data_IF_570541545449
#
_entry.id   IF_570541545449
#
_cell.length_a   1.000
_cell.length_b   1.000
_cell.length_c   1.000
_cell.angle_alpha   90.00
_cell.angle_beta   90.00
_cell.angle_gamma   90.00
#
_symmetry.space_group_name_H-M   'P 1'
#
loop_
_entity.id
_entity.type
_entity.pdbx_description
1 polymer ?
#
# COMPACT_ATOMS: atom_id res chain seq x y z
N UNK A 1 8.82 9.53 -3.49
CA UNK A 1 10.44 8.57 -3.91
C UNK A 1 10.86 8.06 -2.75
N UNK A 2 11.96 6.60 -2.48
CA UNK A 2 12.89 6.66 -1.64
C UNK A 2 14.16 5.77 -2.39
N UNK A 3 15.27 6.00 -1.98
CA UNK A 3 16.50 5.46 -2.44
C UNK A 3 16.42 4.16 -1.70
N UNK A 4 16.01 3.22 -2.58
CA UNK A 4 16.03 1.75 -1.36
C UNK A 4 16.86 0.98 -1.53
N UNK A 5 17.99 1.02 -2.36
CA UNK A 5 19.44 0.49 -2.00
C UNK A 5 20.52 0.74 -3.02
N UNK A 6 21.90 0.93 -2.33
CA UNK A 6 23.27 0.96 -3.89
C UNK A 6 23.62 -0.25 -3.34
N UNK A 7 24.14 -0.85 -4.50
CA UNK A 7 24.84 -2.30 -4.44
C UNK A 7 26.05 -1.86 -5.62
N UNK A 8 26.95 -2.72 -4.94
CA UNK A 8 28.07 -2.84 -6.02
C UNK A 8 27.92 -4.12 -6.95
N UNK A 9 27.93 -4.43 -7.69
CA UNK A 9 27.56 -5.83 -8.45
C UNK A 9 28.44 -6.12 -9.20
N UNK A 10 28.97 -7.16 -10.27
CA UNK A 10 29.60 -7.70 -11.52
C UNK A 10 28.79 -8.71 -12.23
N UNK A 11 29.39 -8.65 -13.12
CA UNK A 11 28.95 -9.36 -14.33
C UNK A 11 29.81 -9.65 -15.52
N UNK A 12 29.28 -10.12 -16.39
CA UNK A 12 30.40 -10.54 -17.83
C UNK A 12 31.09 -9.28 -18.35
N UNK A 13 30.87 -8.46 -17.93
CA UNK A 13 30.69 -6.87 -18.84
C UNK A 13 31.71 -6.19 -17.69
N UNK A 14 31.91 -6.56 -15.93
CA UNK A 14 32.58 -5.95 -15.29
C UNK A 14 31.68 -5.45 -14.00
N UNK A 15 32.38 -4.70 -13.34
CA UNK A 15 31.82 -4.23 -12.14
C UNK A 15 30.97 -3.07 -12.28
N UNK A 16 29.52 -3.21 -11.91
CA UNK A 16 29.03 -1.97 -11.61
C UNK A 16 28.28 -1.60 -10.38
N UNK A 17 27.96 -0.13 -9.93
CA UNK A 17 26.96 -0.02 -9.30
C UNK A 17 25.21 0.05 -9.42
N UNK A 18 24.49 -1.08 -9.02
CA UNK A 18 23.04 -0.70 -9.12
C UNK A 18 22.52 0.06 -7.93
N UNK A 19 21.63 1.14 -8.47
CA UNK A 19 20.56 1.76 -7.81
C UNK A 19 19.60 1.77 -8.03
N UNK A 20 18.73 1.18 -6.65
CA UNK A 20 17.46 0.52 -6.90
C UNK A 20 16.53 2.04 -6.26
N UNK A 21 15.56 3.14 -7.20
CA UNK A 21 14.74 3.42 -6.15
C UNK A 21 13.40 2.76 -5.94
N UNK A 22 12.34 3.67 -5.30
CA UNK A 22 11.03 2.81 -5.30
C UNK A 22 9.97 4.36 -5.22
N UNK A 23 9.10 4.41 -6.27
CA UNK A 23 8.14 5.51 -6.31
C UNK A 23 6.92 4.70 -5.85
N UNK A 24 5.84 5.63 -4.74
CA UNK A 24 4.59 5.45 -4.58
C UNK A 24 3.57 6.07 -4.78
N UNK A 25 2.25 5.86 -4.86
CA UNK A 25 1.45 7.05 -4.95
C UNK A 25 -0.13 6.43 -4.83
N UNK A 26 -0.66 6.95 -3.59
CA UNK A 26 -2.43 6.06 -4.00
C UNK A 26 -2.91 6.67 -5.55
N UNK A 27 -2.24 7.68 -6.46
CA UNK A 27 -2.98 8.49 -7.80
C UNK A 27 -1.83 7.61 -8.33
N UNK A 28 -2.53 7.14 -9.93
CA UNK A 28 -1.26 6.42 -11.10
C UNK A 28 -0.71 7.46 -11.55
N UNK A 29 -1.64 8.19 -11.88
CA UNK A 29 -0.89 9.57 -12.63
C UNK A 29 0.18 10.03 -12.04
N UNK A 30 -0.04 10.09 -10.62
CA UNK A 30 0.79 10.93 -9.95
C UNK A 30 2.49 9.53 -9.53
N UNK A 31 2.47 8.74 -10.04
CA UNK A 31 3.22 7.81 -9.69
C UNK A 31 4.20 7.79 -11.34
N UNK A 32 2.95 7.68 -11.92
CA UNK A 32 3.99 7.67 -13.18
C UNK A 32 4.71 9.08 -13.62
N UNK A 33 4.64 10.01 -13.36
CA UNK A 33 4.74 11.64 -12.97
C UNK A 33 6.19 11.34 -12.63
N UNK A 34 6.44 11.17 -11.46
CA UNK A 34 7.10 10.23 -10.54
C UNK A 34 8.31 9.97 -11.10
N UNK A 35 7.90 8.72 -11.33
CA UNK A 35 9.02 7.69 -12.00
C UNK A 35 9.41 8.23 -13.14
N UNK A 36 8.72 9.17 -14.35
CA UNK A 36 9.65 9.68 -15.30
C UNK A 36 10.81 11.05 -14.75
N UNK A 37 10.01 11.70 -14.07
CA UNK A 37 11.23 13.12 -13.06
C UNK A 37 12.38 12.11 -12.84
N UNK A 38 12.32 10.67 -12.08
CA UNK A 38 13.32 9.82 -11.09
C UNK A 38 14.20 9.54 -12.22
N UNK A 39 13.47 9.05 -13.85
CA UNK A 39 14.87 8.38 -14.79
C UNK A 39 15.13 9.37 -15.62
N UNK A 40 14.30 10.91 -15.69
CA UNK A 40 15.15 11.66 -16.11
C UNK A 40 16.64 12.46 -15.50
N UNK A 41 16.22 12.13 -14.02
CA UNK A 41 17.05 12.36 -13.31
C UNK A 41 18.58 11.41 -13.17
N UNK A 42 18.03 10.15 -12.80
CA UNK A 42 19.58 9.23 -13.34
C UNK A 42 19.97 9.27 -13.92
N UNK A 43 18.95 9.30 -16.00
CA UNK A 43 20.08 9.57 -16.77
C UNK A 43 20.91 10.35 -17.24
N UNK A 44 20.97 11.41 -16.65
CA UNK A 44 22.05 12.25 -16.10
C UNK A 44 23.46 11.46 -15.74
N UNK A 45 23.59 10.27 -15.00
CA UNK A 45 24.46 10.50 -14.39
C UNK A 45 24.44 7.99 -14.52
N UNK A 46 23.47 7.89 -15.07
CA UNK A 46 23.75 6.11 -15.35
C UNK A 46 23.47 5.66 -16.75
N UNK A 47 24.62 4.76 -16.64
CA UNK A 47 24.48 4.31 -18.15
C UNK A 47 23.21 3.63 -18.51
N UNK A 48 22.55 3.13 -18.18
CA UNK A 48 21.28 2.36 -18.19
C UNK A 48 20.02 2.85 -16.85
N UNK A 49 19.25 2.56 -17.22
CA UNK A 49 17.50 3.16 -16.43
C UNK A 49 16.99 2.05 -16.72
N UNK A 50 16.17 1.34 -15.64
CA UNK A 50 15.26 0.33 -16.70
C UNK A 50 13.92 0.60 -15.44
N UNK A 51 12.77 -0.13 -15.73
CA UNK A 51 11.77 -0.06 -14.46
C UNK A 51 11.20 -1.31 -14.69
N UNK A 52 10.80 -1.98 -13.28
CA UNK A 52 10.30 -2.82 -12.72
C UNK A 52 8.77 -2.61 -12.60
N UNK A 53 8.34 -3.81 -12.45
CA UNK A 53 6.78 -4.08 -12.41
C UNK A 53 6.49 -3.55 -10.66
N UNK A 54 5.24 -2.73 -10.70
CA UNK A 54 4.81 -2.27 -9.57
C UNK A 54 3.26 -2.23 -9.32
N UNK A 55 3.04 -1.83 -7.77
CA UNK A 55 1.61 -2.04 -7.41
C UNK A 55 1.00 -1.04 -8.34
N UNK A 56 -0.13 -0.99 -8.02
CA UNK A 56 -1.41 0.33 -8.58
C UNK A 56 -1.40 1.01 -7.96
N UNK A 57 -1.82 1.93 -7.49
CA UNK A 57 -2.23 2.81 -6.26
C UNK A 57 -3.61 2.68 -6.10
N UNK A 58 -4.16 2.75 -4.68
CA UNK A 58 -5.52 3.06 -4.72
C UNK A 58 -6.10 4.21 -3.91
N UNK A 59 -6.56 5.07 -4.77
CA UNK A 59 -6.84 6.13 -4.53
C UNK A 59 -8.06 5.81 -3.33
N UNK A 60 -8.11 6.92 -2.58
CA UNK A 60 -8.90 6.65 -1.08
C UNK A 60 -10.59 6.99 -2.30
N UNK A 61 -11.69 6.56 -1.68
CA UNK A 61 -12.94 6.76 -1.78
C UNK A 61 -13.70 7.32 -0.58
N UNK A 62 -13.75 8.69 -0.36
CA UNK A 62 -14.46 9.15 0.79
C UNK A 62 -16.12 9.12 0.96
N UNK A 63 -16.38 8.80 -0.38
CA UNK A 63 -18.03 9.00 -0.56
C UNK A 63 -18.46 6.96 -0.06
N UNK A 64 -17.35 6.96 0.17
CA UNK A 64 -17.86 5.10 -0.22
C UNK A 64 -19.08 4.39 0.75
N UNK A 65 -20.00 3.87 0.84
CA UNK A 65 -21.27 3.33 1.63
C UNK A 65 -20.46 2.30 2.31
N UNK A 66 -19.67 1.45 1.51
CA UNK A 66 -18.88 0.47 2.57
C UNK A 66 -18.57 1.18 3.53
N UNK A 67 -17.58 2.22 3.62
CA UNK A 67 -16.50 3.02 4.74
C UNK A 67 -17.51 3.66 5.73
N UNK A 68 -18.97 3.86 5.30
CA UNK A 68 -19.91 4.35 6.81
C UNK A 68 -20.13 3.53 7.31
N UNK A 69 -20.75 2.42 6.86
CA UNK A 69 -21.07 0.83 6.98
C UNK A 69 -19.78 0.25 8.40
N UNK A 70 -18.38 0.35 7.82
CA UNK A 70 -17.48 -0.30 8.62
C UNK A 70 -17.11 0.75 9.91
N UNK A 71 -17.55 2.06 9.59
CA UNK A 71 -17.43 3.09 10.65
C UNK A 71 -18.34 2.97 11.70
N UNK A 72 -19.92 3.24 11.30
CA UNK A 72 -20.88 2.56 12.29
C UNK A 72 -20.92 1.36 12.90
N UNK A 73 -20.10 0.10 12.51
CA UNK A 73 -19.85 -1.36 13.08
C UNK A 73 -19.19 -1.00 14.18
N UNK A 74 -18.07 -0.39 13.72
CA UNK A 74 -17.20 -0.13 14.88
C UNK A 74 -17.79 1.22 15.84
N UNK A 75 -18.27 2.16 16.38
CA UNK A 75 -18.60 2.68 16.93
C UNK A 75 -19.83 1.96 17.66
N UNK A 76 -20.43 1.32 16.96
CA UNK A 76 -21.83 0.16 17.42
C UNK A 76 -20.86 -0.91 18.20
N UNK A 77 -20.06 -1.11 18.35
CA UNK A 77 -19.06 -2.32 19.05
C UNK A 77 -18.13 -1.46 20.03
N UNK A 78 -17.43 -0.66 20.13
CA UNK A 78 -16.43 -0.15 20.63
C UNK A 78 -16.78 1.27 21.61
N UNK A 79 -17.63 1.88 20.87
CA UNK A 79 -18.32 3.74 21.45
C UNK A 79 -17.18 4.14 21.22
N UNK A 80 -16.23 3.90 20.15
CA UNK A 80 -15.29 5.26 19.51
C UNK A 80 -15.13 4.98 18.11
N UNK A 81 -14.46 5.92 17.51
CA UNK A 81 -14.59 6.18 16.17
C UNK A 81 -13.27 5.84 15.13
N UNK A 82 -13.25 4.93 14.09
CA UNK A 82 -12.52 4.12 13.84
C UNK A 82 -10.86 5.62 13.15
N UNK A 83 -10.10 5.45 13.33
CA UNK A 83 -9.08 6.74 12.29
C UNK A 83 -9.54 5.81 11.05
N UNK A 84 -9.67 7.00 9.97
CA UNK A 84 -9.44 6.49 8.71
C UNK A 84 -8.33 7.15 7.89
N UNK A 85 -7.75 6.09 7.47
CA UNK A 85 -6.40 6.64 6.79
C UNK A 85 -6.33 6.38 6.07
N UNK A 86 -5.17 7.11 4.75
CA UNK A 86 -5.27 6.38 3.59
C UNK A 86 -3.07 6.45 3.44
N UNK A 87 -2.88 4.90 2.39
CA UNK A 87 -1.31 5.02 2.69
C UNK A 87 -1.29 4.69 1.49
N UNK A 88 0.25 4.98 1.29
CA UNK A 88 0.76 4.57 -0.10
C UNK A 88 1.24 3.20 0.03
N UNK A 89 1.22 2.69 0.76
CA UNK A 89 0.96 1.00 0.44
C UNK A 89 1.01 0.00 -0.59
N UNK A 90 1.05 -0.44 -1.05
CA UNK A 90 0.73 -1.18 -2.36
C UNK A 90 -0.20 -2.60 -1.39
N UNK A 91 -1.23 -1.91 -1.17
CA UNK A 91 -2.59 -3.25 -0.57
C UNK A 91 -3.22 -3.55 -2.06
N UNK A 92 -3.50 -4.77 -1.92
CA UNK A 92 -4.41 -5.45 -2.62
C UNK A 92 -5.34 -5.14 -3.16
N UNK A 93 -6.15 -4.38 -2.61
CA UNK A 93 -7.46 -3.39 -3.27
C UNK A 93 -6.82 -2.70 -4.56
N UNK A 94 -5.58 -2.35 -3.91
CA UNK A 94 -5.47 -1.68 -5.64
C UNK A 94 -5.19 -2.25 -6.92
N UNK A 95 -4.72 -3.67 -6.72
CA UNK A 95 -4.86 -4.77 -7.88
C UNK A 95 -6.58 -5.26 -8.36
N UNK A 96 -7.30 -5.22 -7.67
CA UNK A 96 -8.80 -5.35 -7.71
C UNK A 96 -9.07 -4.62 -8.51
N UNK A 97 -9.01 -3.10 -7.87
CA UNK A 97 -9.60 -1.85 -8.60
C UNK A 97 -9.27 -1.71 -9.64
N UNK A 98 -7.89 -1.96 -10.17
CA UNK A 98 -7.59 -2.13 -11.21
C UNK A 98 -8.08 -3.23 -12.61
N UNK A 99 -8.63 -3.87 -12.20
CA UNK A 99 -9.69 -5.25 -13.03
C UNK A 99 -11.19 -4.61 -12.28
N UNK A 100 -11.48 -4.32 -11.72
CA UNK A 100 -12.63 -4.29 -11.21
C UNK A 100 -13.00 -2.59 -10.54
N UNK A 101 -12.82 -1.86 -11.29
CA UNK A 101 -13.35 -0.32 -11.05
C UNK A 101 -14.22 0.02 -10.28
N UNK A 102 -15.51 -0.70 -10.30
CA UNK A 102 -16.91 -0.74 -9.46
C UNK A 102 -16.63 -1.09 -8.20
N UNK A 103 -15.70 -2.05 -8.33
CA UNK A 103 -15.81 -1.92 -6.55
C UNK A 103 -15.47 -1.52 -4.91
N UNK A 104 -16.47 -0.84 -4.49
CA UNK A 104 -16.04 -0.36 -3.28
C UNK A 104 -15.50 -1.38 -2.06
N UNK A 105 -14.61 -0.77 -1.34
CA UNK A 105 -13.34 -1.70 -0.79
C UNK A 105 -12.94 -0.60 0.45
N UNK A 106 -13.01 -1.62 1.74
CA UNK A 106 -11.98 -0.55 2.94
C UNK A 106 -11.07 -1.91 3.09
N UNK A 107 -10.13 -1.39 3.74
CA UNK A 107 -9.03 -2.39 3.96
C UNK A 107 -9.38 -2.47 5.71
N UNK A 108 -9.17 -2.92 6.49
CA UNK A 108 -9.38 -3.22 7.86
C UNK A 108 -8.38 -4.46 8.26
N UNK A 109 -7.96 -4.70 9.34
CA UNK A 109 -7.27 -5.62 10.00
C UNK A 109 -6.79 -5.55 11.55
N UNK A 110 -6.29 -6.30 12.17
CA UNK A 110 -5.66 -6.72 13.04
C UNK A 110 -4.66 -5.75 13.83
N UNK A 111 -3.91 -5.21 15.17
CA UNK A 111 -2.60 -4.80 15.26
C UNK A 111 -1.88 -6.01 14.46
N UNK A 112 -0.68 -5.31 13.97
CA UNK A 112 0.07 -5.84 13.82
C UNK A 112 1.70 -4.83 14.13
N UNK A 113 2.81 -5.47 14.62
CA UNK A 113 4.19 -4.87 15.14
C UNK A 113 5.09 -5.86 14.29
N UNK A 114 6.17 -4.79 14.03
CA UNK A 114 7.71 -5.36 13.50
C UNK A 114 7.35 -5.94 12.14
N UNK A 115 6.49 -5.08 11.31
CA UNK A 115 6.43 -6.18 9.84
C UNK A 115 7.36 -6.03 9.02
N UNK A 116 7.49 -6.97 8.23
CA UNK A 116 8.21 -7.32 7.42
C UNK A 116 9.74 -7.08 8.23
N UNK A 117 9.85 -7.88 9.48
CA UNK A 117 10.67 -8.69 9.98
C UNK A 117 10.72 -9.56 10.60
N UNK A 118 12.02 -10.40 11.07
CA UNK A 118 11.65 -11.57 12.14
C UNK A 118 11.38 -11.32 13.12
N UNK A 119 10.68 -10.40 13.66
CA UNK A 119 10.10 -9.93 15.02
C UNK A 119 8.55 -9.72 14.56
N UNK A 120 8.27 -10.17 13.92
CA UNK A 120 6.55 -9.79 13.60
C UNK A 120 6.31 -10.72 14.08
N UNK A 121 4.97 -9.56 14.79
CA UNK A 121 4.01 -10.31 15.94
C UNK A 121 2.88 -9.74 15.49
N UNK A 122 1.72 -10.31 15.81
CA UNK A 122 -0.16 -10.33 15.95
C UNK A 122 -0.35 -9.99 17.39
N UNK A 123 -1.28 -9.04 17.54
CA UNK A 123 -2.16 -8.89 18.57
C UNK A 123 -3.05 -10.33 18.55
N UNK A 124 -3.13 -10.95 19.15
CA UNK A 124 -4.28 -11.76 19.76
C UNK A 124 -5.59 -11.06 20.06
N UNK A 125 -5.59 -10.20 21.04
CA UNK A 125 -6.60 -9.76 21.58
C UNK A 125 -7.19 -8.76 20.52
N UNK A 126 -6.46 -8.03 19.38
CA UNK A 126 -6.84 -7.26 18.31
C UNK A 126 -7.63 -7.39 16.99
N UNK A 127 -7.50 -9.39 17.52
CA UNK A 127 -7.74 -10.28 16.02
C UNK A 127 -8.74 -10.59 16.59
N UNK A 128 -9.33 -10.65 17.73
CA UNK A 128 -10.59 -11.48 18.43
C UNK A 128 -11.36 -9.80 18.21
N UNK A 129 -11.26 -8.41 17.99
CA UNK A 129 -11.47 -7.22 18.30
C UNK A 129 -11.78 -7.37 16.28
N UNK A 130 -10.87 -7.68 15.83
CA UNK A 130 -11.05 -7.51 14.18
C UNK A 130 -12.04 -8.56 13.77
N UNK A 131 -12.34 -9.55 13.70
CA UNK A 131 -13.27 -10.69 14.05
C UNK A 131 -14.66 -10.25 14.06
N UNK A 132 -15.11 -9.45 15.77
CA UNK A 132 -16.35 -8.90 16.12
C UNK A 132 -16.40 -7.61 14.96
N UNK A 133 -15.32 -6.75 14.91
CA UNK A 133 -16.01 -5.80 13.43
C UNK A 133 -16.53 -6.60 12.11
N UNK A 134 -15.56 -7.65 11.57
CA UNK A 134 -16.25 -7.94 10.51
C UNK A 134 -17.43 -8.66 10.23
N UNK A 135 -17.47 -9.44 10.86
CA UNK A 135 -19.14 -10.25 11.37
C UNK A 135 -20.04 -9.04 11.40
N UNK A 136 -19.67 -7.78 12.53
CA UNK A 136 -21.06 -6.84 12.64
C UNK A 136 -20.85 -6.04 10.74
N UNK A 137 -20.26 -5.77 10.49
CA UNK A 137 -19.95 -5.25 8.90
C UNK A 137 -21.13 -6.25 8.31
N UNK A 138 -20.89 -7.15 8.32
CA UNK A 138 -21.56 -8.18 7.15
C UNK A 138 -22.87 -8.42 7.63
N UNK A 139 -23.23 -8.67 8.89
CA UNK A 139 -24.70 -8.11 9.64
C UNK A 139 -25.41 -6.79 8.87
N UNK A 140 -24.66 -5.92 8.33
CA UNK A 140 -25.51 -4.38 8.37
C UNK A 140 -25.17 -4.42 6.85
N UNK A 141 -24.75 -5.19 5.82
CA UNK A 141 -24.92 -4.91 4.16
C UNK A 141 -26.45 -5.89 4.05
#
# INVERSE_FOLDING_TARGET
TNLASVKMKEDEKGVFIEVNTSQRSSIESKKHDLKQMVECALALACDEVTHGDGYPGWAPNPQSPLLEVTKKAYQDLFAAEPKVLAIHAGLECGLFLEKYPYLDMVSIGPQMFGVHSPQERLSISSTGKCWQWLKRILEAL
#
